data_IF_756119875625
#
_entry.id   IF_756119875625
#
_cell.length_a   1.000
_cell.length_b   1.000
_cell.length_c   1.000
_cell.angle_alpha   90.00
_cell.angle_beta   90.00
_cell.angle_gamma   90.00
#
_symmetry.space_group_name_H-M   'P 1'
#
loop_
_entity.id
_entity.type
_entity.pdbx_description
1 polymer ?
#
# COMPACT_ATOMS: atom_id res chain seq x y z
N UNK A 1 -30.31 -5.31 5.04
CA UNK A 1 -29.01 -5.60 4.71
C UNK A 1 -27.86 -5.48 5.82
N UNK A 2 -26.65 -6.62 6.73
CA UNK A 2 -25.97 -6.67 7.32
C UNK A 2 -24.55 -7.04 7.39
N UNK A 3 -23.22 -5.95 7.31
CA UNK A 3 -22.21 -6.39 7.07
C UNK A 3 -21.54 -6.76 8.50
N UNK A 4 -20.95 -7.99 8.83
CA UNK A 4 -20.74 -8.41 10.05
C UNK A 4 -18.87 -8.75 9.79
N UNK A 5 -18.23 -8.43 10.92
CA UNK A 5 -16.81 -8.88 11.16
C UNK A 5 -16.76 -10.17 11.97
N UNK A 6 -16.64 -11.28 11.49
CA UNK A 6 -16.28 -12.71 12.33
C UNK A 6 -15.02 -13.01 12.27
N UNK A 7 -14.60 -13.58 13.14
CA UNK A 7 -13.40 -14.65 13.03
C UNK A 7 -13.46 -15.73 12.70
N UNK A 8 -12.76 -16.77 11.97
CA UNK A 8 -12.74 -18.00 11.54
C UNK A 8 -11.34 -18.56 11.97
N UNK A 9 -10.66 -19.64 12.59
CA UNK A 9 -9.13 -19.87 12.57
C UNK A 9 -8.47 -18.58 12.66
N UNK A 10 -8.24 -18.31 13.84
CA UNK A 10 -7.85 -16.85 13.57
C UNK A 10 -7.73 -16.10 12.42
N UNK A 11 -8.57 -15.64 12.29
CA UNK A 11 -8.46 -14.63 10.80
C UNK A 11 -9.76 -14.30 10.93
N UNK A 12 -9.86 -12.86 10.23
CA UNK A 12 -11.24 -12.10 9.95
C UNK A 12 -11.84 -12.32 8.68
N UNK A 13 -12.68 -12.53 8.49
CA UNK A 13 -13.95 -12.33 6.98
C UNK A 13 -14.77 -11.27 6.97
N UNK A 14 -15.47 -10.69 6.45
CA UNK A 14 -16.33 -9.88 6.56
C UNK A 14 -17.51 -10.79 5.56
N UNK A 15 -18.81 -10.86 6.25
CA UNK A 15 -20.20 -11.27 5.75
C UNK A 15 -20.41 -10.49 5.63
N UNK A 16 -21.26 -10.66 4.07
CA UNK A 16 -22.60 -9.97 4.02
C UNK A 16 -23.31 -10.86 4.36
N UNK A 17 -25.19 -10.10 4.44
CA UNK A 17 -26.47 -10.82 5.08
C UNK A 17 -27.11 -9.72 4.81
N UNK A 18 -27.94 -9.91 3.49
CA UNK A 18 -29.33 -9.73 2.91
C UNK A 18 -30.23 -10.31 2.85
N UNK A 19 -31.42 -10.47 3.51
CA UNK A 19 -32.23 -11.72 3.26
C UNK A 19 -31.97 -12.96 3.50
N UNK A 20 -32.89 -13.69 2.58
CA UNK A 20 -32.33 -15.16 2.13
C UNK A 20 -31.39 -15.32 1.51
N UNK A 21 -31.61 -14.34 -0.07
CA UNK A 21 -30.47 -14.34 -0.84
C UNK A 21 -29.34 -14.17 -1.01
N UNK A 22 -28.74 -12.96 0.28
CA UNK A 22 -26.90 -13.30 -0.15
C UNK A 22 -26.86 -13.34 1.57
N UNK A 23 -25.96 -14.58 1.42
CA UNK A 23 -25.06 -14.79 2.75
C UNK A 23 -23.59 -15.17 1.87
N UNK A 24 -22.69 -14.13 2.31
CA UNK A 24 -21.57 -14.20 1.31
C UNK A 24 -20.42 -14.27 2.58
N UNK A 25 -19.29 -14.60 2.20
CA UNK A 25 -18.21 -13.83 3.26
C UNK A 25 -16.96 -14.29 2.23
N UNK A 26 -15.95 -12.87 3.12
CA UNK A 26 -14.24 -12.75 2.13
C UNK A 26 -13.60 -12.69 3.26
N UNK A 27 -12.59 -13.58 2.68
CA UNK A 27 -11.25 -13.04 3.97
C UNK A 27 -10.41 -11.89 3.79
N UNK A 28 -10.47 -11.28 4.87
CA UNK A 28 -9.73 -10.18 4.95
C UNK A 28 -8.12 -9.67 5.11
N UNK A 29 -7.58 -11.00 5.28
CA UNK A 29 -6.24 -11.32 5.56
C UNK A 29 -5.90 -10.78 6.52
N UNK A 30 -6.41 -10.36 7.81
CA UNK A 30 -6.19 -9.92 9.08
C UNK A 30 -6.33 -10.70 9.59
N UNK A 31 -4.96 -11.27 10.13
CA UNK A 31 -4.98 -12.23 11.76
C UNK A 31 -5.18 -11.82 13.07
N UNK A 32 -5.64 -12.54 13.79
CA UNK A 32 -6.31 -11.94 14.64
C UNK A 32 -6.13 -13.50 15.56
N UNK A 33 -5.78 -13.59 17.39
CA UNK A 33 -6.09 -14.78 17.97
C UNK A 33 -7.41 -14.57 18.80
N UNK A 34 -8.10 -15.40 18.41
CA UNK A 34 -9.57 -15.16 18.93
C UNK A 34 -10.00 -14.55 19.89
N UNK A 35 -8.81 -15.01 21.11
CA UNK A 35 -9.17 -14.21 22.49
C UNK A 35 -9.11 -12.94 22.61
N UNK A 36 -8.31 -12.28 21.53
CA UNK A 36 -8.49 -10.76 21.73
C UNK A 36 -9.44 -10.47 20.81
N UNK A 37 -10.49 -10.48 19.80
CA UNK A 37 -11.26 -10.40 19.57
C UNK A 37 -12.46 -10.47 20.67
N UNK A 38 -13.42 -9.41 20.09
CA UNK A 38 -14.79 -8.73 20.95
C UNK A 38 -15.95 -9.32 19.33
N UNK A 39 -16.45 -10.76 20.03
CA UNK A 39 -17.40 -11.00 18.89
C UNK A 39 -18.87 -9.90 18.67
N UNK A 40 -18.91 -9.20 19.92
CA UNK A 40 -20.39 -8.74 20.15
C UNK A 40 -19.89 -6.92 19.52
N UNK A 41 -19.32 -6.20 19.56
CA UNK A 41 -18.60 -5.12 19.17
C UNK A 41 -17.67 -4.92 17.71
N UNK A 42 -17.26 -6.74 17.30
CA UNK A 42 -16.67 -6.27 15.76
C UNK A 42 -15.24 -6.12 16.12
N UNK A 43 -14.80 -5.91 16.98
CA UNK A 43 -13.18 -5.30 17.45
C UNK A 43 -12.14 -5.88 18.19
N UNK A 44 -11.08 -5.24 17.67
CA UNK A 44 -9.94 -6.15 18.84
C UNK A 44 -10.38 -5.54 20.17
N UNK A 45 -10.08 -6.09 20.95
CA UNK A 45 -10.58 -5.69 22.67
C UNK A 45 -9.55 -4.78 23.24
N UNK A 46 -9.45 -4.33 24.25
CA UNK A 46 -8.26 -3.39 24.67
C UNK A 46 -7.78 -4.30 25.54
N UNK A 47 -7.38 -4.96 24.35
CA UNK A 47 -5.57 -5.57 25.47
C UNK A 47 -4.53 -4.63 24.97
N UNK A 48 -3.83 -4.30 26.34
CA UNK A 48 -2.67 -3.55 26.29
C UNK A 48 -1.30 -3.65 25.39
N UNK A 49 -1.40 -5.77 24.84
CA UNK A 49 0.01 -5.64 23.79
C UNK A 49 -0.16 -6.02 22.11
N UNK A 50 -1.75 -5.18 22.02
CA UNK A 50 -2.03 -5.31 20.66
C UNK A 50 -1.68 -3.91 19.57
N UNK A 51 -0.24 -3.95 19.20
CA UNK A 51 0.32 -2.87 18.84
C UNK A 51 -1.03 -2.22 17.66
N UNK A 52 -1.15 -1.28 16.85
CA UNK A 52 -1.93 -0.46 16.34
C UNK A 52 -3.77 -0.96 16.14
N UNK A 53 -3.72 -1.50 17.82
CA UNK A 53 -5.37 -1.85 18.04
C UNK A 53 -5.96 -0.63 16.91
N UNK A 54 -6.01 0.51 17.38
CA UNK A 54 -7.29 1.42 16.74
C UNK A 54 -6.93 1.85 15.31
N UNK A 55 -5.90 1.96 15.25
CA UNK A 55 -6.06 1.91 13.60
C UNK A 55 -6.83 0.71 12.41
N UNK A 56 -6.48 -0.38 13.49
CA UNK A 56 -7.19 -1.50 12.66
C UNK A 56 -8.73 -1.59 13.01
N UNK A 57 -9.29 -0.96 14.09
CA UNK A 57 -10.72 -1.23 14.65
C UNK A 57 -11.52 0.61 13.22
N UNK A 58 -10.73 1.32 13.57
CA UNK A 58 -10.78 2.42 12.56
C UNK A 58 -10.65 1.70 11.09
N UNK A 59 -9.79 1.25 11.00
CA UNK A 59 -10.20 0.57 9.14
C UNK A 59 -11.38 -0.39 9.11
N UNK A 60 -11.16 -1.24 9.96
CA UNK A 60 -12.74 -2.51 10.27
C UNK A 60 -13.79 -1.28 9.96
N UNK A 61 -14.00 -0.29 11.24
CA UNK A 61 -15.47 0.21 10.46
C UNK A 61 -15.08 0.99 9.58
N UNK A 62 -14.33 1.94 8.80
CA UNK A 62 -14.51 2.18 7.84
C UNK A 62 -14.55 1.58 6.46
N UNK A 63 -14.47 0.50 6.63
CA UNK A 63 -14.97 -0.86 5.98
C UNK A 63 -15.96 -1.53 5.73
N UNK A 64 -16.63 -1.46 6.82
CA UNK A 64 -18.51 -1.38 7.17
C UNK A 64 -19.18 -0.41 6.47
N UNK A 65 -19.22 1.09 6.67
CA UNK A 65 -19.51 1.92 6.07
C UNK A 65 -19.16 2.27 4.89
N UNK A 66 -18.60 1.55 4.00
CA UNK A 66 -17.80 1.67 2.44
C UNK A 66 -18.62 0.27 1.70
N UNK A 67 -18.76 -0.94 2.56
CA UNK A 67 -19.83 -2.04 2.18
C UNK A 67 -21.22 -1.47 2.04
N UNK A 68 -21.09 -0.90 3.21
CA UNK A 68 -22.94 -0.65 2.94
C UNK A 68 -23.28 0.52 2.29
N UNK A 69 -22.81 1.24 1.82
CA UNK A 69 -22.83 2.89 1.00
C UNK A 69 -22.83 1.85 -0.16
N UNK A 70 -21.57 1.20 -0.92
CA UNK A 70 -21.76 0.25 -2.33
C UNK A 70 -22.61 -0.72 -2.32
N UNK A 71 -22.96 -1.42 -1.52
CA UNK A 71 -24.27 -2.21 -1.60
C UNK A 71 -25.86 -1.51 -1.95
N UNK A 72 -25.52 -0.28 -1.09
CA UNK A 72 -27.23 0.09 -1.50
C UNK A 72 -26.73 1.06 -2.61
N UNK A 73 -26.00 1.56 -2.87
CA UNK A 73 -26.35 2.33 -4.40
C UNK A 73 -25.81 0.74 -5.73
N UNK A 74 -24.70 -0.23 -5.59
CA UNK A 74 -24.94 -0.99 -6.72
C UNK A 74 -26.46 -2.02 -6.51
N UNK A 75 -27.10 -1.86 -5.21
CA UNK A 75 -28.09 -2.99 -5.40
C UNK A 75 -29.42 -1.93 -6.03
N UNK A 76 -29.65 -0.64 -5.51
CA UNK A 76 -30.57 0.03 -6.45
C UNK A 76 -30.41 0.37 -8.33
N UNK A 77 -28.80 0.25 -8.44
CA UNK A 77 -28.54 -0.37 -10.27
C UNK A 77 -28.92 -1.49 -10.38
N UNK A 78 -29.23 -2.21 -9.57
CA UNK A 78 -29.54 -3.42 -10.19
C UNK A 78 -28.28 -4.55 -10.78
N UNK A 79 -27.44 -4.12 -9.86
CA UNK A 79 -25.45 -4.72 -9.96
C UNK A 79 -25.86 -6.32 -9.26
N UNK A 80 -25.57 -7.52 -10.15
CA UNK A 80 -25.10 -8.60 -9.25
C UNK A 80 -24.37 -8.40 -7.57
N UNK A 81 -24.94 -8.63 -7.10
CA UNK A 81 -24.26 -9.00 -5.88
C UNK A 81 -24.26 -10.21 -5.17
N UNK A 82 -22.55 -10.84 -5.46
CA UNK A 82 -21.78 -11.75 -5.44
C UNK A 82 -21.04 -12.03 -4.80
N UNK A 83 -20.29 -12.90 -4.64
CA UNK A 83 -18.87 -13.23 -3.91
C UNK A 83 -17.63 -12.71 -4.67
N UNK A 84 -17.96 -12.31 -5.82
CA UNK A 84 -16.24 -11.47 -6.38
C UNK A 84 -16.79 -10.26 -6.47
N UNK A 85 -18.11 -9.56 -5.86
CA UNK A 85 -18.42 -8.43 -5.69
C UNK A 85 -18.27 -7.90 -4.06
N UNK A 86 -18.47 -8.49 -3.27
CA UNK A 86 -17.53 -8.54 -2.41
C UNK A 86 -16.26 -8.96 -1.82
N UNK A 87 -15.45 -9.49 -2.62
CA UNK A 87 -13.76 -9.10 -2.81
C UNK A 87 -13.46 -8.28 -3.51
N UNK A 88 -14.24 -7.32 -4.65
CA UNK A 88 -14.50 -6.12 -5.27
C UNK A 88 -14.02 -4.91 -4.22
N UNK A 89 -15.55 -4.88 -3.63
CA UNK A 89 -15.94 -3.56 -2.75
C UNK A 89 -14.48 -4.01 -1.42
N UNK A 90 -14.26 -4.82 -0.70
CA UNK A 90 -12.99 -5.39 0.49
C UNK A 90 -11.44 -4.54 -0.25
N UNK A 91 -11.72 -4.57 -1.60
CA UNK A 91 -10.05 -4.36 -2.09
C UNK A 91 -10.60 -3.08 -2.46
N UNK A 92 -11.45 -2.09 -2.88
CA UNK A 92 -11.40 -1.17 -3.08
C UNK A 92 -11.50 -0.50 -1.76
N UNK A 93 -12.18 -0.77 -0.57
CA UNK A 93 -12.10 -0.08 0.67
C UNK A 93 -10.81 -0.07 1.27
N UNK A 94 -9.98 -1.17 1.17
CA UNK A 94 -8.71 -1.28 1.90
C UNK A 94 -7.55 -0.49 1.13
N UNK A 95 -8.06 -0.25 -0.35
CA UNK A 95 -6.61 -0.08 -1.52
C UNK A 95 -6.11 -0.83 -1.42
N UNK A 96 -6.25 -2.56 -1.68
CA UNK A 96 -5.52 -3.43 -1.79
C UNK A 96 -5.70 -3.49 -3.26
N UNK A 97 -4.15 -3.24 -3.72
CA UNK A 97 -4.71 -3.53 -5.29
C UNK A 97 -4.63 -4.87 -5.78
N UNK A 98 -5.74 -4.87 -7.05
CA UNK A 98 -6.05 -6.56 -7.49
C UNK A 98 -4.90 -7.08 -7.61
N UNK A 99 -4.59 -8.19 -6.96
CA UNK A 99 -4.07 -9.16 -7.35
C UNK A 99 -4.77 -10.53 -8.10
N UNK A 100 -3.86 -9.44 -9.46
CA UNK A 100 -4.62 -10.44 -10.91
C UNK A 100 -2.98 -11.66 -10.78
N UNK A 101 -3.99 -12.36 -10.50
CA UNK A 101 -2.86 -13.57 -10.75
C UNK A 101 -1.95 -13.81 -10.06
N UNK A 102 -2.10 -13.56 -8.56
CA UNK A 102 -1.27 -13.95 -7.60
C UNK A 102 0.26 -13.48 -7.42
N UNK A 103 0.78 -12.28 -8.60
CA UNK A 103 1.43 -11.59 -8.58
C UNK A 103 1.51 -10.16 -8.21
N UNK A 104 1.50 -9.88 -6.88
CA UNK A 104 1.82 -8.39 -6.78
C UNK A 104 2.68 -7.93 -7.70
N UNK A 105 2.75 -6.83 -8.71
CA UNK A 105 3.34 -6.42 -9.50
C UNK A 105 4.40 -5.53 -8.08
N UNK A 106 5.32 -5.46 -7.87
CA UNK A 106 6.01 -4.78 -6.54
C UNK A 106 6.35 -3.27 -6.98
N UNK A 107 6.67 -3.38 -8.27
CA UNK A 107 7.26 -2.49 -8.70
C UNK A 107 5.88 -1.40 -9.24
N UNK A 108 4.88 -1.65 -9.07
CA UNK A 108 3.84 -0.21 -8.52
C UNK A 108 3.80 0.19 -7.40
N UNK A 109 4.31 -0.91 -6.74
CA UNK A 109 4.21 -0.31 -4.97
C UNK A 109 5.62 0.44 -4.37
N UNK A 110 6.79 -0.01 -4.36
CA UNK A 110 7.96 0.11 -3.82
C UNK A 110 8.80 0.93 -4.67
N UNK A 111 9.48 1.75 -4.02
CA UNK A 111 10.08 2.45 -4.98
C UNK A 111 11.81 1.95 -5.64
N UNK A 112 12.26 1.53 -5.14
CA UNK A 112 13.67 0.17 -5.55
C UNK A 112 13.01 -0.90 -6.55
N UNK A 113 11.93 -1.16 -6.20
CA UNK A 113 11.48 -2.17 -7.86
C UNK A 113 11.13 -1.60 -8.66
N UNK A 114 10.27 -0.15 -8.19
CA UNK A 114 10.20 0.35 -9.83
C UNK A 114 11.26 1.31 -10.17
N UNK A 115 12.72 1.67 -9.69
CA UNK A 115 13.38 2.04 -10.36
C UNK A 115 14.13 1.00 -10.78
N UNK A 116 14.31 0.14 -10.65
CA UNK A 116 14.89 -1.46 -11.24
C UNK A 116 13.98 -2.07 -12.55
N UNK A 117 13.03 -1.94 -12.28
CA UNK A 117 11.71 -2.02 -13.54
C UNK A 117 11.72 -1.04 -14.88
N UNK A 118 12.41 -0.11 -14.01
CA UNK A 118 12.35 1.50 -15.05
C UNK A 118 13.69 0.96 -16.02
N UNK A 119 14.63 0.62 -15.19
CA UNK A 119 16.07 0.15 -15.93
C UNK A 119 15.86 -0.43 -16.67
N UNK A 120 15.08 -1.89 -16.48
CA UNK A 120 14.87 -2.89 -17.56
C UNK A 120 14.15 -2.65 -18.27
N UNK A 121 12.88 -1.75 -18.46
CA UNK A 121 12.20 -2.02 -19.24
C UNK A 121 12.69 -0.46 -20.23
N UNK A 122 12.96 0.14 -19.47
CA UNK A 122 12.99 1.87 -20.93
C UNK A 122 14.53 2.58 -20.59
N UNK A 123 15.58 2.13 -19.25
CA UNK A 123 16.55 2.32 -19.04
C UNK A 123 18.01 2.23 -20.08
N UNK A 124 16.76 0.57 -21.15
CA UNK A 124 18.05 0.58 -22.12
C UNK A 124 18.32 1.90 -23.28
N UNK A 125 17.23 2.75 -23.68
CA UNK A 125 17.00 4.13 -24.46
C UNK A 125 17.49 5.36 -24.18
N UNK A 126 18.59 5.16 -22.54
CA UNK A 126 18.87 6.66 -22.16
C UNK A 126 20.62 6.18 -22.10
N UNK A 127 21.03 7.02 -22.78
CA UNK A 127 23.06 7.28 -23.14
C UNK A 127 23.77 7.46 -21.34
N UNK A 128 22.70 7.45 -20.39
CA UNK A 128 23.29 7.62 -18.97
C UNK A 128 22.34 6.65 -18.06
N UNK A 129 22.24 5.68 -18.83
CA UNK A 129 22.24 4.52 -17.46
C UNK A 129 22.51 4.13 -16.94
N UNK A 130 24.17 4.13 -16.49
CA UNK A 130 24.98 3.81 -15.68
C UNK A 130 25.04 4.65 -14.50
N UNK A 131 24.54 6.22 -14.82
CA UNK A 131 24.36 7.08 -13.75
C UNK A 131 22.75 6.30 -13.09
N UNK A 132 21.78 5.93 -13.51
CA UNK A 132 20.53 5.98 -12.78
C UNK A 132 21.13 4.70 -11.76
N UNK A 133 21.55 3.48 -12.30
CA UNK A 133 22.02 1.85 -11.90
C UNK A 133 22.67 2.38 -10.40
N UNK A 134 24.04 3.36 -10.79
CA UNK A 134 24.63 3.58 -9.42
C UNK A 134 23.64 4.65 -8.58
N UNK A 135 22.12 5.52 -8.66
CA UNK A 135 21.63 6.32 -8.13
C UNK A 135 20.59 4.46 -7.16
N UNK A 136 20.25 3.41 -7.82
CA UNK A 136 20.07 2.26 -7.64
C UNK A 136 20.61 2.12 -6.48
N UNK A 137 21.63 1.83 -6.58
CA UNK A 137 22.72 1.40 -5.74
C UNK A 137 22.91 2.37 -4.16
N UNK A 138 22.85 3.36 -4.68
CA UNK A 138 23.08 4.55 -3.15
C UNK A 138 21.50 4.01 -2.92
N UNK A 139 20.57 4.00 -3.24
CA UNK A 139 18.82 4.18 -2.49
C UNK A 139 18.71 3.00 -1.80
N UNK A 140 19.38 1.70 -2.63
CA UNK A 140 19.83 0.07 -1.95
C UNK A 140 20.22 0.52 -0.19
N UNK A 141 21.63 1.08 -0.59
CA UNK A 141 22.39 1.12 0.98
C UNK A 141 21.70 2.02 1.84
N UNK A 142 21.33 3.57 0.86
CA UNK A 142 20.57 4.32 2.22
C UNK A 142 19.02 3.31 2.58
N UNK A 143 18.50 2.45 2.25
CA UNK A 143 17.33 1.75 2.82
C UNK A 143 17.82 0.62 3.89
N UNK A 144 18.97 -0.21 3.35
CA UNK A 144 19.65 -0.98 4.34
C UNK A 144 20.34 -0.25 5.53
N UNK A 145 20.70 0.80 5.75
CA UNK A 145 21.74 1.87 6.87
C UNK A 145 20.22 2.50 7.40
N UNK A 146 19.24 2.92 7.00
CA UNK A 146 18.03 2.64 8.23
C UNK A 146 17.43 1.46 8.60
N UNK A 147 18.08 0.23 8.13
CA UNK A 147 16.92 -0.70 8.37
C UNK A 147 15.71 -0.76 7.92
N UNK A 148 15.71 -0.50 7.10
CA UNK A 148 14.04 -0.65 6.12
C UNK A 148 14.35 -1.36 4.97
N UNK A 149 13.60 -2.31 4.78
CA UNK A 149 13.65 -3.24 4.18
C UNK A 149 13.15 -2.69 2.46
N UNK A 150 12.42 -1.64 2.29
CA UNK A 150 11.48 -1.30 1.34
C UNK A 150 10.94 0.11 1.96
N UNK A 151 10.31 1.26 0.49
CA UNK A 151 9.77 2.31 0.75
C UNK A 151 8.79 2.21 -0.16
N UNK A 152 7.28 2.53 -0.05
CA UNK A 152 6.09 2.76 -0.90
C UNK A 152 6.03 4.01 -1.53
N UNK A 153 6.12 3.78 -3.16
CA UNK A 153 6.47 5.32 -3.90
C UNK A 153 5.69 6.15 -3.12
N UNK A 154 4.04 5.86 -2.44
CA UNK A 154 3.15 6.49 -2.04
C UNK A 154 3.79 7.29 -0.92
N UNK A 155 4.11 6.76 -0.16
CA UNK A 155 5.17 7.47 1.30
C UNK A 155 6.04 8.02 1.11
N UNK A 156 6.86 8.28 -0.58
CA UNK A 156 8.27 9.30 -0.47
C UNK A 156 7.68 10.62 -0.39
N UNK A 157 7.95 11.11 0.21
CA UNK A 157 8.36 12.72 0.51
C UNK A 157 9.43 13.74 0.50
N UNK A 158 9.35 14.89 0.58
CA UNK A 158 10.34 15.08 0.53
C UNK A 158 11.17 15.23 1.61
N UNK A 159 10.68 14.90 3.09
CA UNK A 159 11.43 14.57 3.82
C UNK A 159 12.18 13.37 3.52
N UNK A 160 11.89 12.17 2.98
CA UNK A 160 12.41 11.21 2.47
C UNK A 160 13.74 10.90 2.08
N UNK A 161 13.47 12.12 0.66
CA UNK A 161 14.67 13.00 -0.17
C UNK A 161 15.71 13.66 0.56
N UNK A 162 15.27 14.59 1.45
CA UNK A 162 16.30 14.78 2.27
C UNK A 162 17.08 13.91 3.28
N UNK A 163 16.53 13.02 4.10
CA UNK A 163 17.01 11.85 4.65
C UNK A 163 18.50 11.27 3.81
N UNK A 164 17.42 11.15 2.26
CA UNK A 164 18.71 10.24 1.58
C UNK A 164 19.74 11.26 1.14
N UNK A 165 19.56 12.71 1.04
CA UNK A 165 20.53 13.65 0.64
C UNK A 165 21.24 13.53 1.72
N UNK A 166 20.90 13.38 3.03
CA UNK A 166 21.77 13.59 4.17
C UNK A 166 22.75 12.62 4.55
N UNK A 167 22.01 11.23 4.34
CA UNK A 167 22.85 10.00 4.09
C UNK A 167 23.94 9.64 3.26
N UNK A 168 23.76 10.27 2.31
CA UNK A 168 25.21 10.62 0.95
C UNK A 168 26.33 11.53 2.15
N UNK A 169 25.92 12.43 2.17
CA UNK A 169 26.85 13.50 2.92
C UNK A 169 27.14 13.01 4.23
N UNK A 170 26.45 12.14 5.20
CA UNK A 170 27.60 11.88 6.06
C UNK A 170 28.18 10.41 5.70
N UNK A 171 28.24 9.65 4.33
CA UNK A 171 28.87 8.66 3.38
C UNK A 171 30.00 9.84 2.94
N UNK A 172 30.23 11.15 3.32
CA UNK A 172 31.25 11.90 2.37
C UNK A 172 31.83 12.01 1.22
N UNK A 173 29.92 11.91 0.15
CA UNK A 173 30.04 12.06 -1.16
C UNK A 173 29.98 13.58 -1.03
N UNK A 174 30.41 14.71 -2.69
CA UNK A 174 30.39 15.60 -2.68
C UNK A 174 29.27 16.21 -2.85
N UNK A 175 29.38 17.35 -2.26
CA UNK A 175 27.76 18.11 -2.21
C UNK A 175 26.95 17.93 -4.16
N UNK A 176 28.30 18.29 -4.94
CA UNK A 176 27.95 18.36 -6.49
C UNK A 176 26.90 16.69 -6.98
N UNK A 177 27.76 15.34 -6.22
CA UNK A 177 27.35 14.28 -6.10
C UNK A 177 25.48 13.61 -6.02
N UNK A 178 26.00 14.37 -4.45
CA UNK A 178 24.65 14.13 -4.07
C UNK A 178 23.72 15.16 -4.75
N UNK A 179 23.53 16.22 -5.00
CA UNK A 179 23.02 17.07 -5.75
C UNK A 179 22.00 16.19 -6.84
N UNK A 180 23.22 15.29 -7.57
CA UNK A 180 22.76 14.77 -9.19
C UNK A 180 21.70 13.34 -8.34
N UNK A 181 22.27 12.88 -7.61
CA UNK A 181 21.52 11.73 -6.92
C UNK A 181 19.91 12.46 -6.44
N UNK A 182 20.17 13.41 -5.62
CA UNK A 182 18.82 14.10 -5.65
C UNK A 182 17.57 13.95 -6.79
N UNK A 183 18.74 15.04 -8.00
CA UNK A 183 17.88 14.87 -9.06
C UNK A 183 17.47 13.57 -9.44
N UNK A 184 18.06 12.44 -9.30
CA UNK A 184 17.66 11.08 -10.55
C UNK A 184 16.44 10.77 -9.27
N UNK A 185 16.67 11.36 -7.65
CA UNK A 185 15.22 10.55 -6.99
C UNK A 185 14.23 11.47 -7.15
N UNK A 186 14.43 12.83 -7.84
CA UNK A 186 13.29 13.16 -8.23
C UNK A 186 12.89 13.02 -9.51
N UNK A 187 13.55 12.40 -10.54
CA UNK A 187 13.32 11.49 -11.81
C UNK A 187 12.34 10.41 -11.58
N UNK A 188 12.93 9.81 -11.07
CA UNK A 188 12.16 8.80 -11.18
C UNK A 188 10.76 8.63 -10.24
N UNK A 189 10.70 9.86 -8.99
CA UNK A 189 9.10 9.89 -8.76
C UNK A 189 8.45 10.85 -9.75
N UNK A 190 8.94 11.32 -10.34
CA UNK A 190 7.80 12.15 -11.67
C UNK A 190 7.91 10.71 -12.50
N UNK A 191 8.68 9.81 -12.99
CA UNK A 191 8.57 9.00 -14.26
C UNK A 191 7.56 8.42 -13.03
N UNK A 192 7.40 7.66 -11.87
CA UNK A 192 6.14 7.24 -11.09
C UNK A 192 4.83 7.44 -11.72
N UNK A 193 4.98 8.55 -11.34
CA UNK A 193 3.47 9.87 -11.13
C UNK A 193 3.12 10.00 -13.17
N UNK A 194 4.03 9.48 -14.23
CA UNK A 194 3.45 9.73 -15.58
C UNK A 194 2.81 8.94 -15.87
N UNK A 195 3.47 7.21 -15.05
CA UNK A 195 2.74 5.67 -15.12
C UNK A 195 1.56 6.19 -14.30
N UNK A 196 1.14 6.92 -14.01
CA UNK A 196 -0.12 6.77 -13.18
C UNK A 196 -0.28 5.93 -11.77
N UNK A 197 0.93 5.99 -11.43
CA UNK A 197 1.55 5.28 -10.15
C UNK A 197 0.90 6.21 -8.98
N UNK A 198 0.32 6.02 -7.91
CA UNK A 198 0.26 6.87 -6.60
C UNK A 198 1.27 7.26 -5.82
N UNK A 199 1.76 8.29 -5.93
CA UNK A 199 2.72 9.10 -5.52
C UNK A 199 2.32 10.21 -4.46
N UNK A 200 2.98 10.82 -3.67
CA UNK A 200 2.73 11.81 -2.81
C UNK A 200 3.13 12.95 -3.09
N UNK A 201 2.59 14.35 -3.33
CA UNK A 201 3.29 15.17 -4.36
C UNK A 201 3.93 15.79 -3.94
N UNK A 202 4.00 16.01 -1.99
CA UNK A 202 4.62 16.67 -1.66
C UNK A 202 6.18 16.56 -2.18
N UNK A 203 6.40 15.07 -2.80
CA UNK A 203 8.01 14.95 -3.38
C UNK A 203 8.79 16.03 -3.97
N UNK A 204 7.42 16.83 -4.50
CA UNK A 204 8.04 17.96 -5.48
C UNK A 204 8.69 19.04 -4.97
N UNK A 205 8.23 19.35 -3.18
CA UNK A 205 8.47 20.51 -2.88
C UNK A 205 10.18 21.13 -3.20
N UNK A 206 10.91 22.70 -2.49
CA UNK A 206 12.15 22.55 -2.89
C UNK A 206 12.63 22.50 -1.93
#
# INVERSE_FOLDING_TARGET
MNVKIIIKSNNLYCRLISGRQIDISKKLGITIAQQFWDIKNEKIKNAYNFENRDKINAKLFELKAKITNKFTFDNINGEVIDSQWLEGAINEAFNKKAIVRGKIERWKVYLLEFCQYWIDEDGAKVNDLPSYENFVKHLTNFLKSKNLAKIKIKEVSHSTINQFVNYMLLDNFSAQTTKRQATRFKFFMNKAENMNLEVNKNYKEP
#
